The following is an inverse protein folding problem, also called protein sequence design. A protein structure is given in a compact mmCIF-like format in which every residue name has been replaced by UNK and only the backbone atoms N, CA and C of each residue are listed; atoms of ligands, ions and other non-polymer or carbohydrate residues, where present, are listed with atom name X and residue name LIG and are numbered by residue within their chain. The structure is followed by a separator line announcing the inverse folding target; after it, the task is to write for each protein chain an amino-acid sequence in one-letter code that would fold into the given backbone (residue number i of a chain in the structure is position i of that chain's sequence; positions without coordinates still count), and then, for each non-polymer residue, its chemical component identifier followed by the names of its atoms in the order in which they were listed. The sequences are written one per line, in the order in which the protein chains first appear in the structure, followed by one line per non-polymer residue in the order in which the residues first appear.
data_IF_808386147227
#
_entry.id   IF_808386147227
#
_cell.length_a   1.000
_cell.length_b   1.000
_cell.length_c   1.000
_cell.angle_alpha   90.00
_cell.angle_beta   90.00
_cell.angle_gamma   90.00
#
_symmetry.space_group_name_H-M   'P 1'
#
loop_
_entity.id
_entity.type
_entity.pdbx_description
1 polymer ?
#
# COMPACT_ATOMS: atom_id res chain seq x y z
N UNK A 1 22.46 29.18 41.30
CA UNK A 1 23.26 27.84 40.79
C UNK A 1 23.00 26.55 40.86
N UNK A 2 22.29 26.46 41.82
CA UNK A 2 22.13 24.81 42.00
C UNK A 2 21.62 24.49 40.86
N UNK A 3 20.23 25.23 40.42
CA UNK A 3 19.56 25.20 39.25
C UNK A 3 20.02 24.60 37.79
N UNK A 4 20.92 24.95 37.66
CA UNK A 4 21.92 24.68 36.25
C UNK A 4 22.18 23.22 36.21
N UNK A 5 22.10 22.68 37.61
CA UNK A 5 22.91 21.21 37.52
C UNK A 5 21.70 20.51 37.04
N UNK A 6 20.53 20.67 37.45
CA UNK A 6 19.11 20.36 37.25
C UNK A 6 18.53 19.90 35.50
N UNK A 7 19.28 21.50 34.93
CA UNK A 7 19.38 21.39 33.68
C UNK A 7 19.63 20.58 33.01
N UNK A 8 20.84 19.58 33.54
CA UNK A 8 21.76 18.73 32.37
C UNK A 8 20.98 17.23 32.60
N UNK A 9 20.11 17.50 32.88
CA UNK A 9 19.64 16.11 33.13
C UNK A 9 19.01 14.83 32.19
N UNK A 10 19.19 15.80 30.80
CA UNK A 10 19.47 14.87 29.14
C UNK A 10 21.13 14.66 29.46
N UNK A 11 21.75 14.03 29.88
CA UNK A 11 22.67 13.35 30.00
C UNK A 11 23.30 12.72 28.61
N UNK A 12 24.46 11.90 28.46
CA UNK A 12 24.74 11.40 27.47
C UNK A 12 24.05 10.12 27.03
N UNK A 13 23.62 9.20 28.18
CA UNK A 13 22.30 7.98 27.90
C UNK A 13 20.66 9.06 27.40
N UNK A 14 20.50 9.92 27.89
CA UNK A 14 19.21 10.38 27.41
C UNK A 14 19.20 10.85 26.12
N UNK A 15 20.54 11.53 25.48
CA UNK A 15 20.95 11.64 23.76
C UNK A 15 20.97 10.36 23.20
N UNK A 16 21.51 9.57 23.50
CA UNK A 16 21.37 8.24 23.05
C UNK A 16 20.33 7.88 23.31
N UNK A 17 19.36 8.12 23.94
CA UNK A 17 17.93 7.20 23.95
C UNK A 17 16.97 7.84 22.89
N UNK A 18 17.52 9.24 22.52
CA UNK A 18 16.24 9.93 21.76
C UNK A 18 17.10 9.76 20.55
N UNK A 19 18.44 9.67 20.04
CA UNK A 19 19.02 9.09 18.78
C UNK A 19 18.40 7.98 18.13
N UNK A 20 18.49 6.92 19.10
CA UNK A 20 18.16 5.36 18.97
C UNK A 20 16.58 5.31 18.22
N UNK A 21 15.59 6.35 19.18
CA UNK A 21 14.55 6.46 19.06
C UNK A 21 13.79 6.83 17.51
N UNK A 22 15.15 8.01 17.47
CA UNK A 22 14.50 8.92 16.05
C UNK A 22 15.17 8.24 14.68
N UNK A 23 16.27 7.38 14.89
CA UNK A 23 17.15 6.57 14.14
C UNK A 23 16.00 5.26 13.95
N UNK A 24 15.17 4.44 14.86
CA UNK A 24 14.18 3.73 14.88
C UNK A 24 13.05 4.27 13.62
N UNK A 25 12.29 5.75 14.19
CA UNK A 25 11.31 6.06 13.12
C UNK A 25 12.03 6.45 11.65
N UNK A 26 12.73 6.99 11.58
CA UNK A 26 13.35 7.36 10.39
C UNK A 26 13.41 5.89 9.32
N UNK A 27 14.17 5.53 9.64
CA UNK A 27 14.35 3.95 9.07
C UNK A 27 12.80 3.17 8.92
N UNK A 28 11.49 2.93 9.81
CA UNK A 28 10.51 2.55 9.85
C UNK A 28 9.95 3.40 8.21
N UNK A 29 9.84 4.98 8.53
CA UNK A 29 8.91 5.29 7.55
C UNK A 29 10.10 5.42 6.01
N UNK A 30 11.13 5.00 6.47
CA UNK A 30 11.82 4.69 4.75
C UNK A 30 11.52 3.14 4.19
N UNK A 31 11.29 2.22 5.38
CA UNK A 31 11.24 1.40 4.52
C UNK A 31 8.93 0.71 4.54
N UNK A 32 8.29 1.62 4.90
CA UNK A 32 7.33 1.38 4.95
C UNK A 32 6.65 2.67 3.96
N UNK A 33 7.46 3.68 3.41
CA UNK A 33 6.69 4.60 2.37
C UNK A 33 6.89 4.12 0.63
N UNK A 34 7.80 2.81 0.75
CA UNK A 34 7.48 2.13 -0.92
C UNK A 34 6.43 1.62 -1.15
N UNK A 35 5.99 0.85 0.01
CA UNK A 35 4.65 0.73 0.27
C UNK A 35 2.99 1.25 0.17
N UNK A 36 3.39 2.33 0.80
CA UNK A 36 2.28 3.14 0.86
C UNK A 36 2.13 4.24 -1.05
N UNK A 37 3.21 4.61 -1.29
CA UNK A 37 3.42 4.75 -2.93
C UNK A 37 2.54 3.43 -3.80
N UNK A 38 3.50 2.41 -3.49
CA UNK A 38 3.14 1.40 -4.56
C UNK A 38 1.18 0.98 -4.46
N UNK A 39 0.94 1.44 -3.07
CA UNK A 39 -0.57 1.17 -2.97
C UNK A 39 -1.48 2.34 -3.85
N UNK A 40 -0.91 3.42 -3.85
CA UNK A 40 -1.57 4.05 -4.58
C UNK A 40 -1.25 4.01 -6.26
N UNK A 41 -1.01 3.20 -6.59
CA UNK A 41 -0.42 3.19 -7.81
C UNK A 41 -1.00 1.75 -7.92
N UNK A 42 -1.19 0.58 -6.90
CA UNK A 42 -1.96 -0.60 -7.69
C UNK A 42 -3.67 0.27 -7.39
N UNK A 43 -3.89 1.26 -6.66
CA UNK A 43 -5.49 1.68 -6.54
C UNK A 43 -5.90 2.49 -7.88
N UNK A 44 -4.93 3.01 -8.31
CA UNK A 44 -5.07 3.88 -9.52
C UNK A 44 -5.33 2.93 -10.83
N UNK A 45 -4.34 1.97 -10.78
CA UNK A 45 -4.43 0.89 -11.70
C UNK A 45 -5.47 0.43 -12.01
N UNK A 46 -5.95 -0.32 -10.77
CA UNK A 46 -7.17 -1.29 -10.55
C UNK A 46 -8.51 -0.63 -10.92
N UNK A 47 -8.28 1.08 -10.39
CA UNK A 47 -9.52 1.91 -11.00
C UNK A 47 -9.46 1.95 -12.34
N UNK A 48 -8.19 2.49 -13.43
CA UNK A 48 -8.49 2.38 -14.70
C UNK A 48 -9.05 1.27 -15.01
N UNK A 49 -8.43 -0.35 -14.61
CA UNK A 49 -9.35 -1.38 -15.29
C UNK A 49 -10.72 -1.39 -14.91
N UNK A 50 -11.24 -1.09 -14.03
CA UNK A 50 -12.40 -1.17 -13.60
C UNK A 50 -13.28 -0.09 -14.50
N UNK A 51 -12.80 0.97 -14.67
CA UNK A 51 -13.80 2.35 -15.28
C UNK A 51 -13.24 1.99 -17.01
N UNK A 52 -12.55 1.23 -17.66
CA UNK A 52 -12.50 0.80 -18.99
C UNK A 52 -13.04 -0.01 -19.29
N UNK A 53 -13.72 -0.71 -18.46
CA UNK A 53 -14.45 -2.19 -18.24
C UNK A 53 -15.73 -1.74 -19.54
N UNK A 54 -16.22 -2.28 -20.35
CA UNK A 54 -17.58 -2.57 -21.09
C UNK A 54 -18.16 -3.60 -20.99
N UNK A 55 -18.91 -3.61 -20.06
CA UNK A 55 -19.69 -4.80 -20.03
C UNK A 55 -20.26 -5.90 -21.57
N UNK A 56 -20.78 -5.06 -22.22
CA UNK A 56 -20.94 -5.43 -23.63
C UNK A 56 -20.09 -6.20 -24.25
N UNK A 57 -18.83 -5.28 -24.18
CA UNK A 57 -17.61 -6.04 -24.95
C UNK A 57 -16.66 -6.67 -24.61
N UNK A 58 -16.54 -6.37 -23.27
CA UNK A 58 -14.93 -7.08 -22.41
C UNK A 58 -15.36 -8.55 -21.39
N UNK A 59 -14.62 -8.81 -20.99
CA UNK A 59 -14.51 -10.61 -20.51
C UNK A 59 -14.02 -9.83 -19.14
N UNK A 60 -13.79 -10.82 -17.89
CA UNK A 60 -12.81 -10.62 -17.18
C UNK A 60 -11.51 -10.82 -17.41
N UNK A 61 -11.26 -11.83 -18.40
CA UNK A 61 -10.46 -12.35 -19.17
C UNK A 61 -9.36 -11.08 -19.44
N UNK A 62 -10.21 -10.26 -20.61
CA UNK A 62 -9.83 -8.40 -21.00
C UNK A 62 -9.44 -7.86 -19.40
N UNK A 63 -9.94 -7.84 -18.26
CA UNK A 63 -9.82 -6.79 -17.42
C UNK A 63 -8.55 -7.36 -16.81
N UNK A 64 -8.01 -8.78 -16.40
CA UNK A 64 -6.53 -9.20 -16.29
C UNK A 64 -5.90 -9.24 -16.96
N UNK A 65 -5.87 -8.85 -18.61
CA UNK A 65 -4.97 -8.76 -19.24
C UNK A 65 -4.63 -7.41 -19.36
N UNK A 66 -5.33 -6.33 -19.14
CA UNK A 66 -5.04 -5.05 -18.43
C UNK A 66 -4.31 -5.10 -17.55
N UNK A 67 -4.58 -5.57 -16.52
CA UNK A 67 -3.71 -5.54 -14.82
C UNK A 67 -2.70 -6.10 -15.17
N UNK A 68 -2.75 -7.46 -15.89
CA UNK A 68 -1.59 -7.54 -15.71
C UNK A 68 -0.27 -6.78 -16.61
N UNK A 69 -0.66 -6.10 -17.82
CA UNK A 69 0.01 -5.17 -18.45
C UNK A 69 0.33 -4.32 -17.81
N UNK A 70 -0.64 -3.54 -16.90
CA UNK A 70 -0.19 -2.59 -16.01
C UNK A 70 0.88 -2.57 -15.24
N UNK A 71 0.67 -3.92 -14.75
CA UNK A 71 1.62 -4.17 -13.42
C UNK A 71 2.85 -4.56 -14.10
N UNK A 72 3.09 -5.25 -14.91
CA UNK A 72 4.16 -5.25 -15.37
C UNK A 72 5.12 -3.67 -15.97
N UNK A 73 4.14 -3.07 -16.52
CA UNK A 73 4.55 -1.50 -16.68
C UNK A 73 5.32 -0.99 -15.61
N UNK A 74 4.53 -0.82 -14.22
CA UNK A 74 4.43 -0.19 -13.58
C UNK A 74 5.55 -1.03 -12.33
N UNK A 75 5.98 -2.00 -12.85
CA UNK A 75 6.90 -3.05 -11.64
C UNK A 75 6.36 -3.43 -10.15
N UNK A 76 4.77 -3.24 -10.47
CA UNK A 76 4.47 -3.70 -9.32
C UNK A 76 5.05 -5.43 -8.67
N UNK A 77 5.20 -5.39 -7.48
CA UNK A 77 5.66 -6.44 -6.85
C UNK A 77 4.91 -7.28 -5.78
N UNK A 78 4.48 -6.38 -5.17
CA UNK A 78 3.65 -7.04 -3.54
C UNK A 78 2.46 -7.65 -3.77
N UNK A 79 2.05 -7.37 -5.15
CA UNK A 79 0.46 -8.23 -5.58
C UNK A 79 0.88 -8.69 -7.06
N UNK A 80 -0.21 -9.84 -7.51
CA UNK A 80 0.18 -10.21 -8.69
C UNK A 80 -1.44 -9.92 -9.29
N UNK A 81 -1.37 -9.62 -10.65
CA UNK A 81 -2.79 -9.82 -11.10
C UNK A 81 -3.74 -11.02 -10.98
N UNK A 82 -3.16 -11.99 -10.62
CA UNK A 82 -3.61 -13.06 -10.63
C UNK A 82 -4.53 -12.99 -9.01
N UNK A 83 -3.77 -12.24 -8.24
CA UNK A 83 -4.40 -12.45 -6.74
C UNK A 83 -5.61 -11.52 -6.66
N UNK A 84 -6.28 -10.96 -7.38
CA UNK A 84 -7.21 -9.59 -7.59
C UNK A 84 -8.14 -10.86 -7.91
N UNK A 85 -9.04 -10.69 -7.08
CA UNK A 85 -10.09 -11.30 -7.19
C UNK A 85 -11.49 -10.93 -7.96
N UNK A 86 -11.91 -11.55 -9.08
CA UNK A 86 -12.89 -10.64 -9.86
C UNK A 86 -13.94 -11.66 -9.88
N UNK A 87 -14.84 -11.18 -9.57
CA UNK A 87 -16.17 -11.72 -9.39
C UNK A 87 -17.54 -10.69 -9.89
N UNK A 88 -18.33 -11.81 -10.55
CA UNK A 88 -19.25 -11.25 -11.29
C UNK A 88 -20.72 -11.56 -10.10
N UNK A 89 -21.27 -10.55 -9.57
CA UNK A 89 -22.21 -10.53 -8.53
C UNK A 89 -23.74 -9.77 -8.86
N UNK A 90 -24.55 -10.09 -9.20
CA UNK A 90 -25.71 -9.04 -9.61
C UNK A 90 -25.87 -8.27 -10.96
N UNK A 91 -24.99 -9.35 -11.97
CA UNK A 91 -25.06 -9.05 -13.04
C UNK A 91 -23.28 -7.75 -12.77
N UNK A 92 -22.85 -7.42 -12.28
CA UNK A 92 -22.08 -6.97 -12.11
C UNK A 92 -20.62 -7.33 -11.64
N UNK A 93 -19.38 -6.89 -12.51
CA UNK A 93 -18.23 -7.37 -11.86
C UNK A 93 -17.38 -6.31 -10.70
N UNK A 94 -17.06 -7.33 -9.87
CA UNK A 94 -16.38 -6.83 -8.66
C UNK A 94 -15.02 -7.15 -9.04
N UNK A 95 -14.10 -5.97 -8.66
CA UNK A 95 -12.52 -6.27 -8.26
C UNK A 95 -12.37 -6.04 -7.40
N UNK A 96 -11.58 -7.15 -6.62
CA UNK A 96 -11.12 -6.97 -4.99
C UNK A 96 -9.53 -7.11 -5.07
N UNK A 97 -8.77 -6.17 -4.67
CA UNK A 97 -7.53 -5.87 -5.15
C UNK A 97 -6.89 -5.78 -3.50
N UNK A 98 -8.08 -6.31 -2.36
CA UNK A 98 -7.52 -6.36 -1.15
C UNK A 98 -6.18 -7.45 -0.92
N UNK A 99 -5.43 -6.38 0.13
CA UNK A 99 -3.87 -7.15 0.57
C UNK A 99 -3.13 -6.65 1.39
N UNK A 100 -2.53 -7.80 2.15
CA UNK A 100 -1.49 -7.51 3.25
C UNK A 100 0.03 -6.57 2.83
N UNK A 101 0.31 -6.09 3.01
CA UNK A 101 1.69 -5.64 2.26
C UNK A 101 2.93 -6.07 4.01
N UNK A 102 3.38 -7.05 4.07
CA UNK A 102 4.17 -7.72 5.36
C UNK A 102 5.96 -6.79 4.73
N UNK A 103 6.28 -5.75 6.13
CA UNK A 103 7.90 -5.08 5.93
C UNK A 103 8.07 -5.36 6.79
N UNK A 104 9.89 -6.07 6.60
CA UNK A 104 10.51 -6.43 8.26
C UNK A 104 11.28 -4.88 8.40
N UNK A 105 11.23 -5.14 9.66
CA UNK A 105 11.84 -3.71 10.18
C UNK A 105 13.12 -4.41 10.49
N UNK A 106 12.74 -4.57 11.30
CA UNK A 106 14.48 -5.95 11.89
C UNK A 106 14.52 -7.17 12.61
N UNK A 107 15.32 -7.65 13.21
CA UNK A 107 15.49 -9.15 13.32
C UNK A 107 14.30 -10.27 13.15
N UNK A 108 12.88 -10.29 13.96
CA UNK A 108 12.14 -10.90 14.39
C UNK A 108 10.65 -9.89 13.97
N UNK A 109 10.84 -8.78 13.80
CA UNK A 109 9.91 -7.69 14.00
C UNK A 109 9.33 -7.15 12.31
N UNK A 110 8.30 -7.62 12.33
CA UNK A 110 7.38 -7.28 10.86
C UNK A 110 6.61 -6.45 11.13
N UNK A 111 6.45 -5.29 10.23
CA UNK A 111 5.27 -4.48 10.02
C UNK A 111 4.20 -4.88 8.93
N UNK A 112 2.95 -5.14 9.18
CA UNK A 112 1.92 -5.29 8.58
C UNK A 112 0.99 -4.66 7.82
N UNK A 113 0.71 -4.23 7.00
CA UNK A 113 -0.05 -3.40 6.68
C UNK A 113 -1.40 -3.55 5.71
N UNK A 114 -2.84 -3.47 6.28
CA UNK A 114 -3.50 -4.30 5.49
C UNK A 114 -4.04 -3.12 4.62
N UNK A 115 -4.85 -3.19 3.30
CA UNK A 115 -5.21 -2.69 2.28
C UNK A 115 -6.36 -3.35 2.13
N UNK A 116 -7.53 -2.85 3.21
CA UNK A 116 -9.09 -3.24 2.68
C UNK A 116 -9.81 -2.58 2.02
N UNK A 117 -9.27 -1.57 1.24
CA UNK A 117 -10.39 -0.51 0.88
C UNK A 117 -10.07 -0.51 -0.94
N UNK A 118 -9.66 -1.59 -1.47
CA UNK A 118 -9.44 -1.91 -3.20
C UNK A 118 -10.79 -2.95 -3.51
N UNK A 119 -11.76 -2.11 -3.14
CA UNK A 119 -13.06 -2.68 -4.05
C UNK A 119 -13.67 -2.32 -5.34
N UNK A 120 -13.97 -2.65 -6.11
CA UNK A 120 -14.57 -1.68 -7.20
C UNK A 120 -15.38 -2.17 -8.13
N UNK A 121 -16.06 -1.66 -8.33
CA UNK A 121 -17.34 -2.01 -9.46
C UNK A 121 -16.75 -1.51 -10.96
N UNK A 122 -16.74 -2.81 -11.90
CA UNK A 122 -16.02 -2.65 -13.34
C UNK A 122 -17.45 -1.72 -13.58
N UNK A 123 -16.85 -0.59 -14.15
CA UNK A 123 -18.41 0.42 -15.22
C UNK A 123 -18.23 1.37 -14.23
N UNK A 124 -18.18 1.94 -13.48
CA UNK A 124 -18.17 2.89 -12.52
C UNK A 124 -16.93 3.64 -12.18
N UNK A 125 -17.59 5.03 -12.33
CA UNK A 125 -16.43 6.22 -12.33
C UNK A 125 -16.18 6.64 -10.74
N UNK A 126 -14.83 6.73 -10.68
CA UNK A 126 -14.34 6.59 -9.31
C UNK A 126 -13.71 7.96 -9.27
N UNK A 127 -14.11 9.00 -8.31
CA UNK A 127 -12.84 10.38 -8.80
C UNK A 127 -12.81 9.99 -7.33
N UNK A 128 -11.05 10.68 -7.29
CA UNK A 128 -10.14 10.91 -6.06
C UNK A 128 -10.39 12.20 -5.74
N UNK A 129 -11.03 12.60 -4.61
CA UNK A 129 -11.90 13.42 -3.76
C UNK A 129 -10.53 13.19 -2.32
#
# INVERSE_FOLDING_TARGET
MKTLIKQQGMGMLGMLTIGVMVGFFVMSGIRIAPGLIEYQTIRELVIQAAEGYDDDEDTIADIRRALSGSFNMNQIKTIKPRDIEIIRKDGKVMLNANYEDRIPLFWRIDVVVKYDDLVFVAGEVYNDE
#
